data_IF_464957032284
#
_entry.id   IF_464957032284
#
_cell.length_a   1.000
_cell.length_b   1.000
_cell.length_c   1.000
_cell.angle_alpha   90.00
_cell.angle_beta   90.00
_cell.angle_gamma   90.00
#
_symmetry.space_group_name_H-M   'P 1'
#
loop_
_entity.id
_entity.type
_entity.pdbx_description
1 polymer ?
#
# COMPACT_ATOMS: atom_id res chain seq x y z
N UNK A 1 3.51 -18.28 -21.06
CA UNK A 1 3.65 -19.14 -20.42
C UNK A 1 4.26 -18.50 -18.72
N UNK A 2 3.81 -18.92 -17.78
CA UNK A 2 4.26 -18.98 -16.41
C UNK A 2 5.07 -19.24 -16.33
N UNK A 3 6.52 -18.93 -16.27
CA UNK A 3 6.97 -19.61 -15.39
C UNK A 3 7.09 -20.21 -13.59
N UNK A 4 6.55 -21.07 -13.52
CA UNK A 4 6.25 -21.53 -12.05
C UNK A 4 7.55 -21.65 -11.51
N UNK A 5 8.28 -20.38 -10.94
CA UNK A 5 9.10 -20.13 -9.74
C UNK A 5 8.67 -21.88 -9.11
N UNK A 6 9.82 -22.56 -8.63
CA UNK A 6 9.37 -23.52 -7.64
C UNK A 6 8.13 -22.71 -6.11
N UNK A 7 7.12 -23.21 -5.58
CA UNK A 7 6.30 -22.14 -5.29
C UNK A 7 7.28 -22.71 -3.44
N UNK A 8 7.54 -21.39 -2.92
CA UNK A 8 8.37 -22.01 -1.94
C UNK A 8 7.68 -22.96 -0.64
N UNK A 9 7.93 -24.01 -0.26
CA UNK A 9 7.38 -25.07 0.66
C UNK A 9 6.96 -24.57 2.07
N UNK A 10 7.02 -23.36 2.14
CA UNK A 10 6.58 -22.12 3.40
C UNK A 10 7.59 -20.92 2.96
N UNK A 11 6.79 -19.72 3.74
CA UNK A 11 7.76 -18.69 4.31
C UNK A 11 8.89 -18.92 5.37
N UNK A 12 9.68 -18.14 5.82
CA UNK A 12 10.75 -18.74 6.88
C UNK A 12 9.84 -19.61 7.99
N UNK A 13 10.90 -20.31 8.11
CA UNK A 13 10.54 -21.17 9.57
C UNK A 13 8.89 -22.39 8.97
N UNK A 14 8.62 -22.19 7.43
CA UNK A 14 7.25 -22.96 7.03
C UNK A 14 6.48 -22.59 7.72
N UNK A 15 6.53 -21.49 7.88
CA UNK A 15 4.84 -20.60 8.06
C UNK A 15 4.54 -20.78 7.05
N UNK A 16 2.66 -20.62 6.90
CA UNK A 16 2.00 -21.08 5.78
C UNK A 16 1.38 -19.74 5.05
N UNK A 17 1.62 -18.41 6.11
CA UNK A 17 1.17 -17.42 5.62
C UNK A 17 2.27 -16.51 6.08
N UNK A 18 2.37 -15.31 5.51
CA UNK A 18 3.01 -14.11 5.34
C UNK A 18 2.01 -12.69 5.60
N UNK A 19 1.88 -12.15 6.55
CA UNK A 19 1.25 -10.76 6.67
C UNK A 19 1.96 -9.65 6.67
N UNK A 20 1.89 -8.90 5.67
CA UNK A 20 2.26 -7.52 5.81
C UNK A 20 1.36 -6.39 6.30
N UNK A 21 1.93 -5.30 6.51
CA UNK A 21 1.22 -4.04 6.99
C UNK A 21 0.83 -2.87 5.81
N UNK A 22 -0.16 -2.15 5.06
CA UNK A 22 0.46 -1.01 4.35
C UNK A 22 -0.30 -0.02 5.10
N UNK A 23 -0.11 0.97 4.94
CA UNK A 23 -0.42 2.19 5.12
C UNK A 23 -0.12 3.31 3.92
N UNK A 24 -1.37 3.91 3.00
CA UNK A 24 -1.54 4.90 2.44
C UNK A 24 -1.90 6.12 2.61
N UNK A 25 -0.53 6.69 2.17
CA UNK A 25 -0.38 7.89 2.65
C UNK A 25 -0.62 9.16 1.17
N UNK A 26 -1.66 9.02 0.88
CA UNK A 26 -2.37 9.47 -0.47
C UNK A 26 -2.49 10.94 -0.43
N UNK A 27 -2.22 11.80 -1.59
CA UNK A 27 -2.38 12.92 -1.70
C UNK A 27 -2.60 13.23 -3.32
N UNK A 28 -3.20 15.15 -3.11
CA UNK A 28 -4.00 15.36 -4.29
C UNK A 28 -3.03 16.30 -4.57
N UNK A 29 -3.42 17.05 -6.38
CA UNK A 29 -2.14 18.53 -6.73
C UNK A 29 -3.71 19.64 -6.14
N UNK A 30 -3.54 20.70 -6.05
CA UNK A 30 -4.05 22.29 -5.23
C UNK A 30 -5.25 21.70 -6.07
N UNK A 31 -5.25 21.48 -7.36
CA UNK A 31 -6.56 22.04 -8.34
C UNK A 31 -7.49 20.38 -8.35
N UNK A 32 -7.48 19.79 -7.02
CA UNK A 32 -7.73 18.27 -7.40
C UNK A 32 -8.30 18.28 -5.95
N UNK A 33 -9.29 17.24 -5.98
CA UNK A 33 -9.31 16.71 -4.25
C UNK A 33 -9.73 15.16 -4.83
N UNK A 34 -10.16 13.96 -3.90
CA UNK A 34 -10.47 12.88 -4.05
C UNK A 34 -12.26 12.75 -4.88
N UNK A 35 -11.89 11.97 -5.86
CA UNK A 35 -13.56 11.69 -6.50
C UNK A 35 -14.72 11.54 -6.04
N UNK A 36 -14.24 10.71 -4.00
CA UNK A 36 -15.90 10.62 -3.31
C UNK A 36 -15.48 11.29 -1.97
N UNK A 37 -15.93 12.15 -2.01
CA UNK A 37 -16.04 13.04 -0.43
C UNK A 37 -16.91 12.25 0.45
N UNK A 38 -16.25 12.58 1.71
CA UNK A 38 -16.69 11.58 2.85
C UNK A 38 -18.38 11.43 3.18
N UNK A 39 -19.03 12.36 2.47
CA UNK A 39 -20.85 12.63 2.41
C UNK A 39 -21.16 12.38 1.24
N UNK A 40 -20.49 12.32 0.22
CA UNK A 40 -20.81 11.37 -1.14
C UNK A 40 -21.22 12.75 -1.77
N UNK A 41 -21.31 13.89 -1.78
CA UNK A 41 -22.34 15.05 -2.54
C UNK A 41 -20.98 14.86 -3.82
N UNK A 42 -22.24 14.57 -4.77
CA UNK A 42 -20.97 14.99 -6.08
C UNK A 42 -21.35 16.01 -6.89
N UNK A 43 -19.87 17.17 -7.37
CA UNK A 43 -20.04 18.66 -7.41
C UNK A 43 -20.05 18.04 -9.34
N UNK A 44 -20.46 19.15 -9.59
CA UNK A 44 -20.25 19.82 -11.36
C UNK A 44 -18.99 19.49 -11.80
N UNK A 45 -18.63 19.14 -12.57
CA UNK A 45 -17.04 19.32 -13.27
C UNK A 45 -16.77 20.41 -13.03
N UNK A 46 -15.15 20.45 -13.10
CA UNK A 46 -14.92 21.62 -12.80
C UNK A 46 -14.60 22.30 -11.68
N UNK A 47 -15.46 21.73 -10.75
CA UNK A 47 -15.84 22.41 -9.28
C UNK A 47 -14.84 21.69 -8.02
N UNK A 48 -13.76 22.35 -7.49
CA UNK A 48 -13.08 22.03 -6.27
C UNK A 48 -13.98 21.64 -5.07
N UNK A 49 -13.79 20.10 -4.87
CA UNK A 49 -14.62 19.52 -3.89
C UNK A 49 -13.51 20.22 -2.33
N UNK A 50 -14.10 21.21 -1.76
CA UNK A 50 -13.12 21.62 -0.73
C UNK A 50 -13.05 20.51 0.81
N UNK A 51 -14.49 19.96 0.54
CA UNK A 51 -14.60 18.87 1.70
C UNK A 51 -13.78 17.82 2.07
N UNK A 52 -13.79 17.02 0.33
CA UNK A 52 -12.91 16.10 0.02
C UNK A 52 -11.58 16.27 0.02
N UNK A 53 -10.83 17.71 -0.35
CA UNK A 53 -9.43 17.79 -0.09
C UNK A 53 -9.48 18.15 1.62
N UNK A 54 -10.04 18.79 2.23
CA UNK A 54 -10.03 18.64 3.90
C UNK A 54 -9.88 17.06 4.45
N UNK A 55 -10.62 16.48 4.13
CA UNK A 55 -10.95 15.14 4.48
C UNK A 55 -9.54 14.30 4.19
N UNK A 56 -8.59 14.75 3.04
CA UNK A 56 -7.62 14.10 2.64
C UNK A 56 -6.41 14.49 3.02
N UNK A 57 -6.42 15.90 3.40
CA UNK A 57 -5.45 16.53 4.05
C UNK A 57 -5.43 16.08 5.70
N UNK A 58 -6.57 15.19 6.19
CA UNK A 58 -6.34 14.65 7.55
C UNK A 58 -5.10 13.51 7.80
N UNK A 59 -4.88 13.31 6.50
CA UNK A 59 -4.14 11.44 6.41
C UNK A 59 -2.51 12.26 6.75
N UNK A 60 -1.96 13.60 6.15
CA UNK A 60 -0.74 13.70 6.58
C UNK A 60 -0.69 14.60 8.06
N UNK A 61 -1.61 15.17 7.80
CA UNK A 61 -1.83 16.37 8.93
C UNK A 61 -1.70 15.39 10.57
N UNK A 62 -2.71 14.13 10.98
CA UNK A 62 -3.18 13.68 12.08
C UNK A 62 -2.98 12.36 11.60
N UNK A 63 -4.05 12.04 11.01
CA UNK A 63 -4.17 10.19 10.50
C UNK A 63 -2.83 9.46 10.43
N UNK A 64 -1.67 9.53 9.50
CA UNK A 64 -0.75 9.43 9.80
C UNK A 64 0.18 8.76 10.61
N UNK A 65 0.11 10.28 11.53
CA UNK A 65 0.54 10.34 13.24
C UNK A 65 0.41 9.35 13.79
N UNK A 66 -0.98 9.29 14.20
CA UNK A 66 -2.13 8.19 14.89
C UNK A 66 -1.41 7.01 14.28
N UNK A 67 -1.14 6.18 13.33
CA UNK A 67 -0.79 5.42 12.98
C UNK A 67 0.47 4.93 12.97
N UNK A 68 1.07 5.85 13.49
CA UNK A 68 2.80 5.85 13.47
C UNK A 68 2.68 5.16 14.90
N UNK A 69 1.91 5.84 15.74
CA UNK A 69 2.19 6.00 16.95
C UNK A 69 1.67 4.29 17.16
N UNK A 70 0.27 3.88 16.92
CA UNK A 70 0.23 2.62 17.05
C UNK A 70 1.14 1.55 16.52
N UNK A 71 2.08 1.56 15.43
CA UNK A 71 2.34 0.94 15.14
C UNK A 71 4.06 0.46 16.16
N UNK A 72 4.32 2.08 16.17
CA UNK A 72 5.44 1.78 17.50
C UNK A 72 4.85 0.86 18.71
N UNK A 73 4.07 1.49 19.31
CA UNK A 73 2.82 0.43 20.59
C UNK A 73 3.40 -1.08 20.24
N UNK A 74 2.89 -1.22 19.25
CA UNK A 74 2.79 -2.63 18.52
C UNK A 74 4.18 -3.00 18.18
N UNK A 75 4.97 -2.33 18.03
CA UNK A 75 6.62 -2.63 17.31
C UNK A 75 6.16 -3.59 16.18
N UNK A 76 5.65 -2.98 15.36
CA UNK A 76 5.41 -3.51 13.55
C UNK A 76 6.01 -2.85 12.61
N UNK A 77 6.78 -3.49 12.06
CA UNK A 77 6.83 -2.41 10.83
C UNK A 77 5.96 -2.37 9.76
N UNK A 78 5.62 -1.60 8.88
CA UNK A 78 4.72 -1.58 7.71
C UNK A 78 5.42 -0.49 6.53
N UNK A 79 5.09 -0.96 5.29
CA UNK A 79 5.15 -0.11 4.23
C UNK A 79 4.17 1.13 4.52
N UNK A 80 5.02 2.19 4.18
CA UNK A 80 3.73 3.80 3.67
C UNK A 80 4.14 3.65 2.45
N UNK A 81 2.98 3.78 1.78
CA UNK A 81 2.90 4.18 0.04
C UNK A 81 2.58 5.23 -0.07
N UNK A 82 3.71 6.40 -0.42
CA UNK A 82 3.43 7.62 -0.28
C UNK A 82 3.42 8.36 -2.08
N UNK A 83 2.11 9.50 -2.20
CA UNK A 83 2.67 10.05 -3.03
C UNK A 83 3.30 11.08 -2.95
N UNK A 84 4.10 11.05 -4.21
CA UNK A 84 4.94 12.16 -4.40
C UNK A 84 4.86 13.91 -3.66
N UNK A 85 3.94 14.24 -3.66
CA UNK A 85 3.61 15.72 -3.02
C UNK A 85 3.56 15.43 -2.10
N UNK A 86 3.38 14.20 -1.08
CA UNK A 86 3.33 14.51 0.30
C UNK A 86 4.84 14.84 0.63
N UNK A 87 5.58 13.91 0.04
CA UNK A 87 6.72 13.88 0.56
C UNK A 87 7.75 15.49 0.44
N UNK A 88 6.84 16.14 -0.72
CA UNK A 88 7.34 18.07 -0.42
C UNK A 88 6.78 18.72 0.16
N UNK A 89 5.83 18.12 0.36
CA UNK A 89 4.99 19.21 1.58
C UNK A 89 4.89 18.75 3.02
N UNK A 90 5.42 17.64 3.50
CA UNK A 90 5.42 16.88 4.52
C UNK A 90 6.85 16.44 4.94
N UNK A 91 8.00 16.98 4.80
CA UNK A 91 9.07 15.93 4.84
C UNK A 91 9.10 15.54 6.10
N UNK A 92 9.13 16.34 7.70
CA UNK A 92 8.95 15.76 8.27
C UNK A 92 8.22 14.79 9.07
N UNK A 93 7.25 14.42 7.85
CA UNK A 93 6.69 13.14 8.22
C UNK A 93 7.03 11.69 7.79
N UNK A 94 7.83 12.30 6.58
CA UNK A 94 8.55 11.37 6.39
C UNK A 94 10.06 11.05 6.36
N UNK A 95 10.72 11.54 7.02
CA UNK A 95 11.52 11.42 8.07
C UNK A 95 11.09 10.72 9.44
N UNK A 96 10.02 10.98 9.46
CA UNK A 96 9.42 10.16 11.37
C UNK A 96 9.28 8.88 10.79
N UNK A 97 8.50 8.44 9.79
CA UNK A 97 8.25 6.97 8.92
C UNK A 97 9.88 6.58 8.39
N UNK A 98 10.48 6.96 7.92
CA UNK A 98 11.50 6.32 8.17
C UNK A 98 12.36 5.91 9.00
N UNK A 99 12.75 6.88 9.76
CA UNK A 99 13.46 6.61 11.31
C UNK A 99 12.66 5.94 11.95
N UNK A 100 11.54 5.59 12.07
CA UNK A 100 10.71 4.64 12.65
C UNK A 100 11.35 2.60 11.94
N UNK A 101 11.78 3.24 11.29
CA UNK A 101 12.24 1.78 10.10
C UNK A 101 11.17 1.16 9.64
N UNK A 102 10.06 1.61 9.15
CA UNK A 102 8.97 1.65 7.98
C UNK A 102 9.84 1.91 6.87
N UNK A 103 8.80 1.05 6.06
CA UNK A 103 9.51 0.38 4.64
C UNK A 103 8.53 2.58 3.61
N UNK A 104 9.51 3.12 3.07
CA UNK A 104 9.01 3.99 2.11
C UNK A 104 8.80 3.74 0.96
N UNK A 105 7.70 3.84 -0.13
CA UNK A 105 7.41 3.15 -1.18
C UNK A 105 6.79 4.12 -1.93
N UNK A 106 6.86 4.53 -3.23
CA UNK A 106 6.21 5.04 -3.69
C UNK A 106 4.91 4.59 -4.53
N UNK A 107 3.74 5.98 -4.66
CA UNK A 107 2.40 5.84 -4.73
C UNK A 107 2.24 6.91 -6.26
N UNK A 108 2.69 7.18 -7.26
CA UNK A 108 2.81 8.20 -7.67
C UNK A 108 2.65 9.85 -7.24
N UNK A 109 2.75 10.60 -8.14
CA UNK A 109 3.08 11.82 -7.54
C UNK A 109 1.80 12.31 -6.43
N UNK A 110 0.41 12.22 -7.64
CA UNK A 110 -0.76 12.44 -6.43
C UNK A 110 -1.90 11.59 -7.44
N UNK A 111 -2.73 11.24 -6.30
CA UNK A 111 -3.77 9.88 -6.62
C UNK A 111 -5.00 10.90 -8.02
N UNK A 112 -4.45 11.96 -7.91
CA UNK A 112 -5.20 12.21 -9.60
C UNK A 112 -4.82 12.22 -10.64
N UNK A 113 -3.50 11.68 -10.69
CA UNK A 113 -2.68 11.37 -12.14
C UNK A 113 -2.43 9.75 -12.04
N UNK A 114 -3.61 9.60 -12.39
CA UNK A 114 -3.50 7.78 -12.53
C UNK A 114 -3.10 7.66 -14.01
N UNK A 115 -1.52 6.71 -14.05
CA UNK A 115 -0.89 6.41 -15.17
C UNK A 115 -1.53 5.56 -16.09
N UNK A 116 -2.69 4.74 -16.66
CA UNK A 116 -3.94 4.70 -17.44
C UNK A 116 -3.42 6.06 -18.32
N UNK A 117 -3.96 6.88 -18.06
CA UNK A 117 -4.65 8.35 -18.62
C UNK A 117 -3.58 9.11 -19.14
N UNK A 118 -2.01 8.47 -18.21
CA UNK A 118 -1.05 9.20 -19.30
C UNK A 118 0.06 8.97 -20.59
N UNK A 119 0.49 9.89 -21.18
CA UNK A 119 1.17 9.39 -22.01
C UNK A 119 2.45 8.80 -21.25
N UNK A 120 3.04 7.76 -22.42
CA UNK A 120 4.59 7.29 -21.94
C UNK A 120 5.36 8.11 -21.11
N UNK A 121 5.72 9.34 -21.95
CA UNK A 121 6.45 10.18 -21.23
C UNK A 121 6.30 11.31 -20.04
N UNK A 122 4.95 11.26 -19.95
CA UNK A 122 4.43 11.77 -18.60
C UNK A 122 4.53 10.53 -17.45
N UNK A 123 4.13 9.66 -17.70
CA UNK A 123 4.22 8.48 -16.88
C UNK A 123 5.63 8.27 -16.40
N UNK A 124 6.63 8.29 -17.31
CA UNK A 124 7.79 8.04 -16.89
C UNK A 124 8.51 9.24 -16.51
N UNK A 125 8.07 10.51 -16.57
CA UNK A 125 8.18 11.86 -15.52
C UNK A 125 7.72 11.71 -14.41
N UNK A 126 6.75 11.36 -14.25
CA UNK A 126 5.68 11.42 -13.35
C UNK A 126 6.44 10.54 -11.86
N UNK A 127 6.69 9.44 -12.53
CA UNK A 127 7.67 8.28 -11.85
C UNK A 127 8.87 8.80 -11.09
N UNK A 128 9.66 9.52 -12.34
CA UNK A 128 10.88 9.83 -11.83
C UNK A 128 10.99 11.28 -10.86
N UNK A 129 9.80 11.69 -11.00
CA UNK A 129 9.50 13.18 -9.72
C UNK A 129 8.82 12.71 -8.31
N UNK A 130 7.89 11.56 -8.71
CA UNK A 130 7.57 10.72 -6.95
C UNK A 130 8.85 10.24 -6.50
N UNK A 131 9.87 9.29 -7.00
CA UNK A 131 11.18 8.73 -6.91
C UNK A 131 12.08 10.15 -6.06
N UNK A 132 12.21 11.10 -6.56
CA UNK A 132 13.39 11.64 -6.38
C UNK A 132 13.10 12.34 -5.10
N UNK A 133 11.65 13.01 -5.02
CA UNK A 133 10.98 13.65 -3.91
C UNK A 133 10.92 13.07 -2.41
N UNK A 134 10.82 12.05 -2.32
CA UNK A 134 10.92 10.53 -1.49
C UNK A 134 12.06 10.40 -1.34
N UNK A 135 13.21 10.44 -2.34
CA UNK A 135 14.68 10.22 -1.95
C UNK A 135 15.42 11.22 -1.63
N UNK A 136 14.93 12.64 -1.89
CA UNK A 136 15.05 13.56 -0.98
C UNK A 136 14.88 14.17 0.67
N UNK A 137 13.38 13.43 0.81
CA UNK A 137 12.84 13.65 2.03
C UNK A 137 13.57 12.96 3.14
N UNK A 138 13.88 10.98 2.74
CA UNK A 138 14.47 10.39 3.63
C UNK A 138 15.77 9.49 3.30
N UNK A 139 16.08 10.39 2.57
CA UNK A 139 17.88 10.02 2.00
C UNK A 139 17.90 8.62 1.28
N UNK A 140 16.82 7.78 1.12
CA UNK A 140 16.71 6.80 0.06
C UNK A 140 15.67 6.67 -0.90
N UNK A 141 16.26 6.18 -2.62
CA UNK A 141 15.30 6.09 -3.02
C UNK A 141 14.58 4.58 -2.88
N UNK A 142 12.62 4.88 -3.47
CA UNK A 142 11.78 3.75 -2.72
C UNK A 142 12.00 2.36 -3.73
N UNK A 143 12.01 1.46 -3.37
CA UNK A 143 12.56 0.23 -3.48
C UNK A 143 11.14 -0.39 -4.30
N UNK A 144 10.15 0.08 -3.76
CA UNK A 144 8.86 -0.46 -4.06
C UNK A 144 7.67 0.71 -4.54
N UNK A 145 6.66 -0.16 -5.59
CA UNK A 145 5.56 1.06 -6.27
C UNK A 145 4.47 0.45 -6.14
N UNK A 146 3.28 1.32 -5.48
CA UNK A 146 1.95 1.02 -5.70
C UNK A 146 1.53 2.45 -6.54
N UNK A 147 0.42 1.92 -8.05
CA UNK A 147 0.48 3.22 -8.61
C UNK A 147 -1.29 3.92 -8.34
N UNK A 148 -1.10 5.14 -8.61
CA UNK A 148 -1.95 5.62 -7.97
C UNK A 148 -3.60 4.96 -8.07
N UNK A 149 -4.53 4.80 -7.07
CA UNK A 149 -6.03 4.29 -7.18
C UNK A 149 -5.76 3.04 -7.89
N UNK A 150 -4.48 2.33 -7.31
CA UNK A 150 -4.32 0.76 -8.16
C UNK A 150 -4.27 0.95 -9.58
N UNK A 151 -3.92 1.56 -10.52
CA UNK A 151 -4.78 1.67 -12.53
C UNK A 151 -3.38 2.18 -12.64
N UNK A 152 -2.43 0.92 -12.95
CA UNK A 152 -1.11 0.80 -14.12
C UNK A 152 -1.53 1.20 -15.16
N UNK A 153 -0.48 1.24 -16.06
CA UNK A 153 -0.89 1.20 -17.48
C UNK A 153 -0.17 -0.21 -17.90
N UNK A 154 -0.57 -0.33 -19.27
CA UNK A 154 0.46 -1.37 -19.75
C UNK A 154 1.55 -1.33 -19.56
N UNK A 155 1.95 -0.16 -19.36
CA UNK A 155 3.49 0.00 -19.59
C UNK A 155 4.37 0.11 -18.24
N UNK A 156 3.59 0.71 -16.84
CA UNK A 156 4.05 0.88 -15.67
C UNK A 156 4.97 -0.20 -14.75
N UNK A 157 4.84 -1.39 -15.63
CA UNK A 157 5.81 -2.25 -15.18
C UNK A 157 6.89 -2.30 -16.05
N UNK A 158 7.45 -2.10 -17.16
CA UNK A 158 8.69 -1.73 -17.60
C UNK A 158 8.86 -0.87 -17.25
N UNK A 159 8.26 0.42 -16.92
CA UNK A 159 9.04 1.93 -16.84
C UNK A 159 9.79 1.40 -15.16
N UNK A 160 8.85 1.06 -14.77
CA UNK A 160 9.96 0.37 -13.27
C UNK A 160 10.58 -0.45 -13.30
N UNK A 161 10.64 -1.42 -14.57
CA UNK A 161 11.61 -2.24 -13.95
C UNK A 161 12.73 -1.42 -15.03
N UNK A 162 12.64 -0.93 -15.76
CA UNK A 162 13.89 0.37 -16.35
C UNK A 162 14.55 1.56 -15.52
N UNK A 163 13.57 1.50 -14.42
CA UNK A 163 13.98 2.91 -13.32
C UNK A 163 14.45 1.93 -12.04
N UNK A 164 14.70 0.58 -12.25
CA UNK A 164 15.53 -0.08 -10.89
C UNK A 164 14.94 0.04 -9.72
N UNK A 165 13.58 -0.23 -9.81
CA UNK A 165 12.67 -0.80 -8.63
C UNK A 165 12.71 -2.07 -8.72
N UNK A 166 12.40 -2.62 -7.26
CA UNK A 166 13.24 -4.26 -7.17
C UNK A 166 11.39 -5.12 -7.36
N UNK A 167 9.93 -4.52 -6.88
CA UNK A 167 8.79 -4.38 -6.98
C UNK A 167 7.68 -3.65 -6.97
N UNK A 168 6.55 -4.25 -7.61
CA UNK A 168 5.53 -3.02 -7.13
C UNK A 168 4.34 -3.90 -6.56
N UNK A 169 3.06 -3.43 -6.28
CA UNK A 169 1.99 -4.09 -5.94
C UNK A 169 0.98 -4.01 -6.57
N UNK A 170 1.06 -3.56 -8.38
CA UNK A 170 -0.47 -3.42 -8.94
C UNK A 170 -1.14 -4.38 -9.43
N UNK A 171 -0.65 -5.76 -9.20
CA UNK A 171 -1.26 -7.10 -8.99
C UNK A 171 -2.56 -7.42 -8.20
N UNK A 172 -3.59 -8.17 -8.62
CA UNK A 172 -4.39 -8.66 -7.65
C UNK A 172 -5.43 -10.45 -8.00
N UNK A 173 -3.69 -10.95 -8.90
CA UNK A 173 -3.90 -12.24 -9.83
C UNK A 173 -3.52 -13.50 -9.11
N UNK A 174 -2.90 -13.48 -7.91
CA UNK A 174 -2.00 -14.36 -7.29
C UNK A 174 -2.36 -14.07 -5.28
N UNK A 175 -1.95 -15.44 -5.06
CA UNK A 175 -1.82 -15.55 -3.22
C UNK A 175 -0.57 -15.19 -3.35
N UNK A 176 0.48 -15.02 -4.14
CA UNK A 176 2.11 -15.38 -3.98
C UNK A 176 2.82 -14.36 -4.92
N UNK A 177 3.71 -13.83 -3.98
CA UNK A 177 4.65 -12.87 -5.06
C UNK A 177 5.05 -13.82 -5.95
N UNK A 178 5.50 -13.18 -7.38
CA UNK A 178 5.70 -14.08 -8.77
C UNK A 178 7.21 -13.00 -9.40
N UNK A 179 7.77 -13.44 -10.15
CA UNK A 179 8.70 -13.00 -11.06
C UNK A 179 7.70 -12.35 -12.52
N UNK A 180 7.64 -11.23 -12.79
CA UNK A 180 7.29 -10.54 -13.65
C UNK A 180 8.29 -10.01 -14.99
N UNK A 181 8.07 -10.67 -15.55
CA UNK A 181 8.98 -10.82 -16.87
C UNK A 181 8.61 -9.14 -17.52
N UNK A 182 9.13 -8.23 -18.14
CA UNK A 182 8.61 -7.08 -19.15
C UNK A 182 10.21 -6.82 -20.24
N UNK A 183 9.97 -5.98 -20.92
CA UNK A 183 10.70 -5.16 -22.00
C UNK A 183 11.93 -5.25 -21.66
N UNK A 184 11.79 -4.48 -20.22
CA UNK A 184 12.94 -3.68 -19.81
C UNK A 184 13.60 -4.66 -18.46
N UNK A 185 13.38 -5.70 -18.56
CA UNK A 185 13.96 -6.51 -17.25
C UNK A 185 12.88 -7.46 -16.25
N UNK A 186 13.34 -7.94 -15.40
CA UNK A 186 12.21 -8.25 -14.70
C UNK A 186 11.82 -8.10 -13.33
N UNK A 187 10.79 -7.21 -12.67
CA UNK A 187 10.48 -6.95 -11.42
C UNK A 187 9.68 -7.99 -10.44
N UNK A 188 9.92 -7.86 -9.77
CA UNK A 188 8.67 -8.87 -8.35
C UNK A 188 7.35 -8.03 -8.78
N UNK A 189 6.07 -8.87 -8.89
CA UNK A 189 4.89 -9.04 -8.53
C UNK A 189 4.55 -8.96 -6.91
N UNK A 190 4.14 -8.06 -6.07
CA UNK A 190 3.62 -8.17 -4.77
C UNK A 190 2.14 -8.21 -4.71
N UNK A 191 1.68 -9.24 -4.73
CA UNK A 191 -0.42 -9.17 -4.71
C UNK A 191 -0.33 -8.71 -3.96
N UNK A 192 -1.75 -7.20 -4.34
CA UNK A 192 -2.36 -6.59 -3.57
C UNK A 192 -3.18 -7.28 -2.54
N UNK A 193 -3.81 -7.52 -1.16
CA UNK A 193 -5.37 -7.72 -0.68
C UNK A 193 -5.90 -7.29 -0.70
N UNK A 194 -7.50 -7.23 -1.08
CA UNK A 194 -8.39 -6.82 -1.50
C UNK A 194 -9.40 -6.84 0.14
N UNK A 195 -9.13 -8.05 0.59
CA UNK A 195 -9.82 -8.58 1.77
C UNK A 195 -9.70 -7.79 3.09
N UNK A 196 -8.99 -7.44 3.50
CA UNK A 196 -8.55 -6.56 4.32
C UNK A 196 -8.72 -4.90 4.42
N UNK A 197 -9.25 -4.40 3.21
CA UNK A 197 -8.28 -3.10 3.10
C UNK A 197 -9.60 -2.07 3.38
N UNK A 198 -9.46 -0.80 4.25
CA UNK A 198 -10.84 0.09 4.51
C UNK A 198 -11.18 0.68 3.70
N UNK A 199 -10.37 1.14 2.63
CA UNK A 199 -10.96 1.74 1.31
C UNK A 199 -12.15 0.89 0.84
N UNK A 200 -11.94 -0.35 0.10
CA UNK A 200 -13.18 -0.97 -0.38
C UNK A 200 -14.26 -1.60 0.75
N UNK A 201 -13.73 -1.96 2.11
CA UNK A 201 -14.30 -2.60 2.84
C UNK A 201 -15.14 -1.33 3.73
N UNK A 202 -14.85 -0.20 3.93
CA UNK A 202 -15.43 0.74 4.85
C UNK A 202 -15.91 2.09 4.16
N UNK A 203 -15.26 2.47 2.71
CA UNK A 203 -15.60 3.68 1.82
C UNK A 203 -16.51 3.00 0.73
N UNK A 204 -16.22 1.90 0.14
CA UNK A 204 -16.99 1.73 -1.25
C UNK A 204 -18.15 0.57 -0.48
N UNK A 205 -17.92 -0.44 0.19
CA UNK A 205 -19.13 -1.32 0.87
C UNK A 205 -20.08 -0.83 1.74
N UNK A 206 -19.66 0.40 2.60
CA UNK A 206 -20.25 0.88 3.51
C UNK A 206 -20.48 0.07 4.84
N UNK A 207 -19.11 -1.10 4.99
CA UNK A 207 -18.87 -2.06 5.93
C UNK A 207 -18.98 -1.12 7.30
N UNK A 208 -19.73 -1.61 8.46
CA UNK A 208 -19.27 -1.70 9.83
C UNK A 208 -17.66 -1.55 10.23
N UNK A 209 -16.71 -0.97 11.11
CA UNK A 209 -15.53 -0.64 10.89
C UNK A 209 -15.21 -2.04 11.40
N UNK A 210 -15.69 -2.39 12.54
CA UNK A 210 -15.49 -3.80 12.79
C UNK A 210 -14.98 -5.44 12.03
N UNK A 211 -15.84 -4.87 11.37
CA UNK A 211 -15.92 -6.02 9.72
C UNK A 211 -14.16 -5.92 9.32
N UNK A 212 -13.35 -4.92 9.71
CA UNK A 212 -12.08 -4.88 9.59
C UNK A 212 -11.08 -5.99 10.02
N UNK A 213 -11.48 -5.74 11.27
CA UNK A 213 -10.79 -6.74 12.14
C UNK A 213 -11.33 -8.02 12.03
N UNK A 214 -12.95 -8.62 12.02
CA UNK A 214 -13.71 -9.73 11.98
C UNK A 214 -13.20 -10.55 10.62
N UNK A 215 -12.91 -9.59 9.52
CA UNK A 215 -12.64 -10.69 8.10
C UNK A 215 -10.98 -11.06 8.54
N UNK A 216 -10.36 -10.35 8.94
CA UNK A 216 -8.68 -10.49 9.02
C UNK A 216 -9.08 -11.53 9.68
N UNK A 217 -9.20 -11.63 11.11
CA UNK A 217 -9.16 -13.10 12.07
C UNK A 217 -10.05 -14.11 11.44
N UNK A 218 -10.88 -14.14 10.34
CA UNK A 218 -11.43 -15.10 9.59
C UNK A 218 -10.75 -16.06 8.64
N UNK A 219 -10.46 -14.83 8.07
CA UNK A 219 -9.12 -15.01 7.25
C UNK A 219 -7.88 -16.40 7.88
N UNK A 220 -6.98 -15.47 8.64
CA UNK A 220 -6.24 -16.31 9.50
C UNK A 220 -6.28 -17.15 10.28
N UNK A 221 -7.56 -17.35 10.89
CA UNK A 221 -7.80 -18.80 11.58
C UNK A 221 -8.31 -19.86 10.96
N UNK A 222 -8.41 -19.70 9.80
CA UNK A 222 -9.52 -20.39 8.70
C UNK A 222 -7.98 -20.68 7.12
N UNK A 223 -7.37 -20.03 7.34
CA UNK A 223 -6.06 -20.01 6.29
C UNK A 223 -5.58 -21.61 5.73
N UNK A 224 -5.72 -22.84 6.74
CA UNK A 224 -5.18 -24.12 6.93
C UNK A 224 -6.35 -24.68 6.07
N UNK A 225 -7.60 -24.40 5.94
CA UNK A 225 -8.87 -25.03 5.43
C UNK A 225 -9.07 -24.57 3.79
N UNK A 226 -8.29 -23.55 3.14
CA UNK A 226 -7.91 -23.01 1.80
C UNK A 226 -7.45 -24.10 0.79
N UNK A 227 -6.73 -25.07 0.90
CA UNK A 227 -6.18 -26.22 0.84
C UNK A 227 -4.99 -25.89 0.27
N UNK A 228 -4.50 -24.43 -0.18
CA UNK A 228 -3.25 -24.10 -0.79
C UNK A 228 -2.42 -22.97 0.10
N UNK A 229 -1.74 -24.05 0.27
CA UNK A 229 -0.75 -22.81 1.15
C UNK A 229 0.72 -22.90 0.26
N UNK A 230 1.92 -22.14 0.60
CA UNK A 230 2.23 -20.86 1.30
C UNK A 230 1.10 -19.64 1.09
N UNK A 231 0.20 -18.74 1.23
CA UNK A 231 -0.17 -17.55 0.71
C UNK A 231 0.26 -15.96 1.20
N UNK A 232 0.26 -14.88 1.03
CA UNK A 232 0.11 -13.53 1.52
C UNK A 232 -1.22 -13.11 1.95
N UNK A 233 -1.05 -11.83 2.84
CA UNK A 233 -2.20 -11.09 3.42
C UNK A 233 -1.91 -9.65 3.70
N UNK A 234 -2.23 -8.65 3.15
CA UNK A 234 -1.77 -7.39 3.54
C UNK A 234 -3.19 -7.17 4.32
N UNK A 235 -2.15 -6.29 5.17
CA UNK A 235 -3.34 -5.23 6.12
C UNK A 235 -3.42 -3.95 5.52
N UNK A 236 -4.51 -3.55 4.60
CA UNK A 236 -4.10 -2.00 4.26
C UNK A 236 -5.30 -0.99 4.81
N UNK A 237 -4.79 -0.04 5.57
CA UNK A 237 -5.44 1.31 5.92
C UNK A 237 -4.79 2.35 5.64
N UNK A 238 -5.84 3.72 4.93
CA UNK A 238 -5.44 4.99 4.36
C UNK A 238 -5.58 6.01 5.46
N UNK A 239 -4.29 6.37 5.50
CA UNK A 239 -4.27 7.56 6.81
C UNK A 239 -5.37 8.26 7.16
N UNK A 240 -6.12 8.84 5.78
CA UNK A 240 -7.33 9.95 5.75
C UNK A 240 -8.87 9.16 6.50
N UNK A 241 -8.85 7.61 6.57
CA UNK A 241 -9.57 6.84 6.94
C UNK A 241 -9.76 6.34 7.87
N UNK A 242 -8.89 5.09 7.66
CA UNK A 242 -8.81 4.48 9.19
C UNK A 242 -7.73 4.83 9.97
N UNK A 243 -7.01 6.14 9.80
CA UNK A 243 -6.41 7.17 10.31
C UNK A 243 -7.03 7.99 11.26
N UNK A 244 -8.78 7.63 11.33
CA UNK A 244 -9.36 8.30 11.84
C UNK A 244 -9.40 7.61 13.03
N UNK A 245 -10.33 8.43 14.36
CA UNK A 245 -10.71 7.05 15.98
C UNK A 245 -10.99 6.30 15.78
N UNK A 246 -12.25 5.97 15.14
CA UNK A 246 -12.68 4.35 15.04
C UNK A 246 -11.99 3.73 13.95
N UNK A 247 -11.45 4.04 12.81
CA UNK A 247 -11.07 3.35 12.02
C UNK A 247 -9.27 2.75 12.30
N UNK A 248 -8.87 3.69 13.48
CA UNK A 248 -7.70 4.04 13.93
C UNK A 248 -7.95 2.23 15.29
N UNK A 249 -9.24 2.25 15.90
CA UNK A 249 -9.52 1.58 17.13
C UNK A 249 -9.04 0.21 16.48
N UNK A 250 -10.08 0.13 15.23
CA UNK A 250 -10.04 -1.06 14.49
C UNK A 250 -8.84 -1.94 13.95
N UNK A 251 -7.67 -0.80 13.17
CA UNK A 251 -6.33 -1.02 12.88
C UNK A 251 -6.10 -1.59 13.87
N UNK A 252 -5.71 -0.79 15.46
CA UNK A 252 -4.75 -1.56 16.32
C UNK A 252 -5.37 -2.96 16.50
N UNK A 253 -6.72 -3.57 16.46
CA UNK A 253 -7.25 -4.69 17.33
C UNK A 253 -6.86 -5.53 15.89
N UNK A 254 -7.42 -5.19 14.62
CA UNK A 254 -6.70 -5.99 13.54
C UNK A 254 -4.66 -6.67 13.51
N UNK A 255 -3.83 -5.43 14.37
CA UNK A 255 -2.35 -5.62 14.67
C UNK A 255 -2.76 -6.99 15.70
N UNK A 256 -3.39 -6.85 16.84
CA UNK A 256 -3.19 -7.82 17.97
C UNK A 256 -3.78 -8.75 17.41
N UNK A 257 -4.36 -9.35 16.47
CA UNK A 257 -5.31 -10.22 15.61
C UNK A 257 -3.79 -11.10 14.87
N UNK A 258 -3.24 -10.06 13.92
CA UNK A 258 -2.18 -10.30 13.58
C UNK A 258 -0.71 -10.90 14.53
N UNK A 259 -0.47 -10.30 15.63
CA UNK A 259 0.33 -10.65 16.53
C UNK A 259 0.02 -11.85 17.39
N UNK A 260 -1.17 -11.95 17.89
CA UNK A 260 -1.76 -13.49 18.41
C UNK A 260 -1.32 -14.85 17.34
N UNK A 261 -1.51 -14.38 15.59
CA UNK A 261 -0.67 -15.75 15.03
C UNK A 261 0.74 -15.47 14.63
N UNK A 262 1.40 -15.10 15.25
CA UNK A 262 2.43 -14.56 14.92
C UNK A 262 4.09 -15.92 14.88
N UNK A 263 3.05 -17.27 15.79
CA UNK A 263 4.05 -17.79 15.86
C UNK A 263 3.71 -19.17 14.41
N UNK A 264 2.80 -18.69 13.33
CA UNK A 264 2.28 -19.35 12.74
C UNK A 264 2.03 -18.71 11.29
N UNK A 265 2.25 -17.57 11.80
CA UNK A 265 2.24 -16.08 10.08
C UNK A 265 3.87 -15.60 10.67
N UNK A 266 4.03 -15.25 9.13
CA UNK A 266 5.50 -14.81 8.97
C UNK A 266 4.76 -13.25 8.92
N UNK A 267 4.87 -12.48 10.04
CA UNK A 267 5.00 -10.84 10.32
C UNK A 267 5.79 -10.49 9.35
N UNK A 268 5.99 -9.95 8.33
CA UNK A 268 6.69 -9.30 7.82
C UNK A 268 6.49 -7.70 6.36
N UNK A 269 7.20 -7.35 5.89
CA UNK A 269 6.92 -6.35 4.51
C UNK A 269 7.40 -6.46 3.30
N UNK A 270 6.92 -6.15 2.28
CA UNK A 270 6.41 -5.97 0.82
C UNK A 270 8.32 -6.27 0.45
N UNK A 271 9.15 -5.75 0.66
CA UNK A 271 10.81 -5.69 0.58
C UNK A 271 11.24 -7.35 0.69
N UNK A 272 10.45 -7.85 2.10
CA UNK A 272 10.96 -8.77 2.45
C UNK A 272 10.68 -9.92 1.47
N UNK A 273 9.57 -9.64 1.29
CA UNK A 273 8.49 -11.00 0.48
C UNK A 273 9.49 -10.52 -0.91
N UNK A 274 9.76 -9.42 -1.72
CA UNK A 274 10.11 -9.42 -2.69
C UNK A 274 11.80 -9.75 -2.97
N UNK A 275 12.63 -9.54 -1.69
CA UNK A 275 13.42 -10.49 -1.86
C UNK A 275 13.53 -11.63 -2.08
N UNK A 276 12.65 -12.52 -1.66
CA UNK A 276 12.56 -13.85 -1.34
C UNK A 276 12.29 -14.67 -3.12
N UNK A 277 11.44 -13.51 -3.85
CA UNK A 277 11.36 -13.83 -5.24
C UNK A 277 12.00 -12.77 -6.35
N UNK A 278 13.43 -12.64 -5.67
CA UNK A 278 14.51 -11.56 -6.77
C UNK A 278 15.29 -11.88 -7.52
N UNK A 279 15.79 -13.35 -7.56
CA UNK A 279 16.38 -13.82 -8.16
C UNK A 279 16.09 -15.31 -8.86
#
# INVERSE_FOLDING_TARGET
MMHATALPKGWPQGRPLAVSVSVMLEGWTDDSAPGIGPMGNPLKAGVLDLQARSWAEYGPKVGAWRLLDILDGKQLRAVFYVSGILAERYPDLMRAIAAAGHVVAAHGWGQNIVPAYQTPEDEARDLARCSSAIAQSVGMRPKGWLSPRCTPSERTSALLAGAGFDWHADFFDADLPYRHTTPSGAITAVPFTMEVNDMPLYVRYGSEPEAFTRILERIVANWPRLGRQPGCLDITVHAHVFGRPVGAIEFMNALDVAQRYRDWAWLTDHCALADLFGE
#
